data_IF_114182912340
#
_entry.id   IF_114182912340
#
_cell.length_a   1.000
_cell.length_b   1.000
_cell.length_c   1.000
_cell.angle_alpha   90.00
_cell.angle_beta   90.00
_cell.angle_gamma   90.00
#
_symmetry.space_group_name_H-M   'P 1'
#
loop_
_entity.id
_entity.type
_entity.pdbx_description
1 polymer ?
#
# COMPACT_ATOMS: atom_id res chain seq x y z
N UNK A 1 14.09 10.43 4.92
CA UNK A 1 13.46 10.59 3.48
C UNK A 1 12.31 9.27 4.26
N UNK A 2 12.81 8.20 4.75
CA UNK A 2 12.21 7.02 4.99
C UNK A 2 11.09 7.22 6.07
N UNK A 3 11.55 8.01 7.01
CA UNK A 3 10.16 8.21 8.06
C UNK A 3 9.75 9.41 8.12
N UNK A 4 9.55 10.15 7.05
CA UNK A 4 9.09 10.85 6.40
C UNK A 4 7.68 10.29 5.31
N UNK A 5 7.93 9.64 4.37
CA UNK A 5 7.08 8.62 3.61
C UNK A 5 6.35 7.75 4.56
N UNK A 6 6.98 7.01 5.67
CA UNK A 6 6.11 6.58 6.68
C UNK A 6 4.87 6.96 7.27
N UNK A 7 5.14 8.40 7.52
CA UNK A 7 4.44 9.05 8.42
C UNK A 7 3.49 9.25 7.58
N UNK A 8 3.51 9.99 5.93
CA UNK A 8 3.17 10.27 5.29
C UNK A 8 1.58 8.95 5.02
N UNK A 9 2.32 7.60 4.80
CA UNK A 9 1.27 7.15 4.49
C UNK A 9 0.22 6.62 5.62
N UNK A 10 1.06 6.72 7.08
CA UNK A 10 0.06 6.55 8.34
C UNK A 10 -0.93 8.00 8.30
N UNK A 11 -0.62 9.21 7.44
CA UNK A 11 -1.70 10.25 7.08
C UNK A 11 -2.32 9.91 6.31
N UNK A 12 -2.18 9.19 5.28
CA UNK A 12 -3.06 9.04 4.05
C UNK A 12 -4.21 7.98 4.51
N UNK A 13 -3.30 6.79 5.56
CA UNK A 13 -4.75 6.16 5.96
C UNK A 13 -5.66 6.53 6.88
N UNK A 14 -5.17 7.79 7.87
CA UNK A 14 -6.22 8.37 8.33
C UNK A 14 -7.16 8.97 7.23
N UNK A 15 -6.56 10.16 6.41
CA UNK A 15 -6.99 11.09 5.44
C UNK A 15 -8.50 10.09 4.70
N UNK A 16 -8.15 8.69 4.45
CA UNK A 16 -9.24 7.72 3.09
C UNK A 16 -10.49 7.54 4.45
N UNK A 17 -10.33 7.77 5.48
CA UNK A 17 -11.47 7.47 6.78
C UNK A 17 -12.66 8.70 6.40
N UNK A 18 -11.91 9.58 5.70
CA UNK A 18 -12.52 11.28 6.18
C UNK A 18 -13.56 10.91 4.66
N UNK A 19 -12.34 10.69 3.76
CA UNK A 19 -12.60 10.78 2.16
C UNK A 19 -14.07 9.79 1.69
N UNK A 20 -13.82 8.75 2.90
CA UNK A 20 -15.44 7.91 2.15
C UNK A 20 -16.38 8.21 2.63
N UNK A 21 -16.37 8.81 3.79
CA UNK A 21 -17.35 9.63 4.58
C UNK A 21 -18.59 10.65 3.55
N UNK A 22 -18.03 10.85 3.06
CA UNK A 22 -18.15 12.02 1.92
C UNK A 22 -18.25 12.12 0.95
N UNK A 23 -19.99 11.66 0.16
CA UNK A 23 -19.96 11.34 -1.06
C UNK A 23 -19.87 12.07 -1.93
N UNK A 24 -19.84 13.50 -1.87
CA UNK A 24 -18.92 14.59 -3.15
C UNK A 24 -17.50 14.15 -3.40
N UNK A 25 -16.21 13.46 -2.64
CA UNK A 25 -15.07 13.58 -2.58
C UNK A 25 -14.66 12.38 -3.39
N UNK A 26 -15.22 11.94 -4.60
CA UNK A 26 -14.92 11.10 -5.28
C UNK A 26 -13.58 11.42 -6.43
N UNK A 27 -13.32 12.67 -6.60
CA UNK A 27 -11.96 13.56 -6.92
C UNK A 27 -10.61 12.84 -6.27
N UNK A 28 -11.06 13.45 -4.89
CA UNK A 28 -10.24 12.87 -3.76
C UNK A 28 -9.77 12.22 -3.15
N UNK A 29 -10.73 11.06 -3.77
CA UNK A 29 -10.68 9.40 -3.11
C UNK A 29 -9.53 8.99 -4.58
N UNK A 30 -9.92 9.10 -5.91
CA UNK A 30 -9.03 8.83 -6.90
C UNK A 30 -7.71 9.13 -6.41
N UNK A 31 -7.44 10.59 -6.35
CA UNK A 31 -6.32 11.24 -6.16
C UNK A 31 -5.93 10.19 -4.97
N UNK A 32 -6.11 10.21 -4.07
CA UNK A 32 -5.44 9.66 -2.58
C UNK A 32 -5.46 8.14 -2.90
N UNK A 33 -6.41 7.46 -3.92
CA UNK A 33 -5.76 5.53 -4.79
C UNK A 33 -4.30 5.97 -5.30
N UNK A 34 -3.89 6.75 -6.25
CA UNK A 34 -3.21 7.32 -7.00
C UNK A 34 -1.62 7.27 -6.14
N UNK A 35 -1.57 8.21 -4.78
CA UNK A 35 -0.77 8.20 -4.06
C UNK A 35 -0.03 7.22 -2.82
N UNK A 36 -1.27 6.92 -2.31
CA UNK A 36 -1.21 5.73 -1.20
C UNK A 36 -0.55 4.02 -1.97
N UNK A 37 -1.33 3.82 -3.24
CA UNK A 37 -0.75 2.78 -4.01
C UNK A 37 0.35 2.43 -4.67
N UNK A 38 0.49 3.74 -5.23
CA UNK A 38 2.05 4.15 -6.25
C UNK A 38 3.44 4.33 -4.75
N UNK A 39 2.85 4.45 -3.90
CA UNK A 39 3.75 4.77 -1.98
C UNK A 39 4.14 3.28 -2.04
N UNK A 40 2.83 2.34 -1.86
CA UNK A 40 3.09 1.22 -1.92
C UNK A 40 3.87 0.03 -2.64
N UNK A 41 3.73 0.50 -3.74
CA UNK A 41 4.42 -0.10 -4.97
C UNK A 41 5.68 -0.42 -4.86
N UNK A 42 6.41 1.25 -4.83
CA UNK A 42 7.56 1.66 -4.73
C UNK A 42 8.29 1.02 -3.42
N UNK A 43 7.84 0.92 -2.48
CA UNK A 43 8.07 0.60 -1.19
C UNK A 43 8.39 -1.39 -1.40
N UNK A 44 7.23 -1.83 -2.24
CA UNK A 44 7.47 -3.03 -2.42
C UNK A 44 8.54 -3.62 -3.43
N UNK A 45 8.93 -2.48 -4.55
CA UNK A 45 9.84 -2.55 -5.27
C UNK A 45 10.63 -2.64 -4.82
N UNK A 46 11.43 -1.63 -3.60
CA UNK A 46 12.68 -1.74 -3.09
C UNK A 46 13.10 -3.24 -1.39
N UNK A 47 11.84 -3.69 -1.58
CA UNK A 47 12.07 -4.90 -0.76
C UNK A 47 12.26 -5.79 -1.28
N UNK A 48 11.90 -6.18 -2.53
CA UNK A 48 11.48 -6.96 -3.76
C UNK A 48 13.00 -7.35 -4.31
N UNK A 49 13.66 -5.79 -4.63
CA UNK A 49 15.30 -5.82 -4.80
C UNK A 49 16.12 -5.83 -4.11
N UNK A 50 15.80 -6.14 -2.34
CA UNK A 50 16.61 -5.89 -1.22
C UNK A 50 17.64 -4.76 -1.50
N UNK A 51 17.24 -3.58 -2.08
CA UNK A 51 17.62 -2.26 -1.70
C UNK A 51 17.26 -1.98 -0.47
N UNK A 52 16.68 -2.36 0.28
CA UNK A 52 16.47 -2.50 1.86
C UNK A 52 17.25 -3.39 2.81
N UNK A 53 18.62 -2.97 3.01
CA UNK A 53 19.34 -3.68 3.73
C UNK A 53 19.17 -3.93 5.30
N UNK A 54 18.74 -2.99 5.81
CA UNK A 54 18.36 -3.03 7.36
C UNK A 54 17.05 -3.88 7.49
N UNK A 55 17.51 -5.43 8.33
CA UNK A 55 15.86 -6.05 8.84
C UNK A 55 15.02 -5.45 9.55
N UNK A 56 15.37 -4.86 10.55
CA UNK A 56 14.66 -4.01 11.47
C UNK A 56 13.31 -3.20 10.20
N UNK A 57 14.15 -2.06 9.41
CA UNK A 57 13.32 -1.20 8.56
C UNK A 57 12.87 -2.20 7.51
N UNK A 58 13.39 -3.65 6.98
CA UNK A 58 12.18 -4.55 6.20
C UNK A 58 10.94 -4.36 6.91
N UNK A 59 10.95 -5.23 8.24
CA UNK A 59 10.13 -5.85 8.50
C UNK A 59 9.26 -4.46 8.99
N UNK A 60 9.72 -3.48 9.14
CA UNK A 60 8.71 -2.27 9.88
C UNK A 60 7.57 -2.06 8.57
N UNK A 61 8.11 -2.18 7.46
CA UNK A 61 7.72 -1.53 5.89
C UNK A 61 6.76 -2.86 5.80
N UNK A 62 6.92 -4.06 5.69
CA UNK A 62 6.00 -4.90 5.80
C UNK A 62 4.93 -5.37 6.56
N UNK A 63 4.78 -5.16 7.75
CA UNK A 63 3.40 -4.29 8.21
C UNK A 63 2.77 -3.47 7.63
N UNK A 64 3.05 -1.99 7.25
CA UNK A 64 2.43 -1.51 6.66
C UNK A 64 2.08 -1.67 5.15
N UNK A 65 2.67 -2.75 4.29
CA UNK A 65 2.46 -3.16 3.50
C UNK A 65 1.14 -4.36 3.26
N UNK A 66 1.05 -4.68 4.55
CA UNK A 66 0.30 -6.06 5.15
C UNK A 66 -0.65 -4.97 5.38
N UNK A 67 -1.00 -4.16 6.07
CA UNK A 67 -2.08 -3.03 6.40
C UNK A 67 -2.83 -2.79 4.98
N UNK A 68 -1.75 -2.30 4.13
CA UNK A 68 -2.39 -1.43 2.66
C UNK A 68 -3.40 -2.97 1.73
N UNK A 69 -3.29 -3.86 2.13
CA UNK A 69 -3.59 -5.07 1.48
C UNK A 69 -5.02 -5.14 1.80
N UNK A 70 -5.88 -4.52 3.22
CA UNK A 70 -7.31 -4.35 3.23
C UNK A 70 -8.00 -3.07 2.27
N UNK A 71 -6.79 -2.02 2.41
CA UNK A 71 -7.35 -1.01 1.85
C UNK A 71 -7.15 -0.95 0.31
N UNK A 72 -6.70 -1.90 -0.20
CA UNK A 72 -6.82 -2.31 -1.45
C UNK A 72 -7.58 -3.03 -2.06
N UNK A 73 -8.13 -4.11 -1.62
CA UNK A 73 -9.49 -4.71 -1.48
C UNK A 73 -10.60 -3.72 -1.32
N UNK A 74 -10.51 -2.88 -0.33
CA UNK A 74 -11.85 -1.69 -0.01
C UNK A 74 -11.91 -0.52 -0.95
N UNK A 75 -10.38 -0.09 -1.39
CA UNK A 75 -10.80 1.19 -1.69
C UNK A 75 -9.95 1.67 -3.11
N UNK A 76 -9.32 0.64 -3.57
CA UNK A 76 -8.57 0.75 -4.82
C UNK A 76 -9.66 0.66 -5.80
N UNK A 77 -8.98 1.46 -7.28
CA UNK A 77 -10.41 1.53 -8.62
C UNK A 77 -10.36 0.03 -8.97
N UNK A 78 -11.50 -0.56 -9.29
CA UNK A 78 -11.33 -1.99 -10.01
C UNK A 78 -10.64 -2.28 -11.58
N UNK A 79 -10.59 -1.10 -11.99
CA UNK A 79 -9.52 -1.47 -13.21
C UNK A 79 -7.77 -1.38 -12.85
N UNK A 80 -7.40 -0.92 -11.60
CA UNK A 80 -5.99 -1.58 -10.95
C UNK A 80 -6.11 -2.87 -10.25
N UNK A 81 -7.24 -3.03 -9.72
CA UNK A 81 -7.16 -4.36 -9.36
C UNK A 81 -7.25 -5.54 -10.20
N UNK A 82 -7.91 -5.33 -11.05
CA UNK A 82 -7.77 -6.15 -12.31
C UNK A 82 -6.66 -6.39 -13.33
N UNK A 83 -5.89 -5.04 -13.46
CA UNK A 83 -4.82 -5.08 -14.12
C UNK A 83 -3.52 -5.69 -13.61
N UNK A 84 -2.97 -6.57 -14.21
CA UNK A 84 -1.35 -7.97 -13.74
C UNK A 84 -0.20 -6.43 -14.02
N UNK A 85 -0.08 -5.79 -14.01
CA UNK A 85 1.03 -4.61 -14.54
C UNK A 85 0.81 -3.69 -13.65
N UNK A 86 -0.21 -3.35 -12.98
CA UNK A 86 -0.58 -2.30 -12.01
C UNK A 86 -0.14 -2.77 -10.63
N UNK A 87 0.61 -1.85 -10.07
CA UNK A 87 1.05 -2.37 -8.38
C UNK A 87 1.19 -3.79 -8.24
N UNK A 88 2.42 -3.96 -9.54
CA UNK A 88 2.66 -5.32 -9.46
C UNK A 88 4.09 -5.98 -8.48
N UNK A 89 4.67 -4.69 -8.00
CA UNK A 89 5.34 -5.49 -6.96
C UNK A 89 4.97 -5.53 -5.24
N UNK A 90 3.79 -4.41 -5.43
CA UNK A 90 3.23 -4.66 -4.05
C UNK A 90 1.69 -6.18 -4.32
N UNK A 91 1.11 -6.58 -5.17
CA UNK A 91 0.59 -7.22 -5.76
C UNK A 91 1.45 -8.64 -5.33
N UNK A 92 2.83 -8.92 -5.74
CA UNK A 92 3.65 -10.05 -5.37
C UNK A 92 3.95 -9.91 -3.98
N UNK A 93 4.39 -8.92 -2.93
CA UNK A 93 4.47 -9.17 -1.63
C UNK A 93 3.50 -9.63 -1.01
N UNK A 94 1.86 -9.19 -1.65
CA UNK A 94 0.60 -9.49 -0.79
C UNK A 94 0.67 -11.19 -1.03
N UNK A 95 0.95 -11.68 -2.09
CA UNK A 95 0.65 -12.86 -2.55
C UNK A 95 1.95 -14.21 -1.92
N UNK A 96 3.05 -13.39 -1.60
CA UNK A 96 4.11 -13.82 -1.05
C UNK A 96 3.64 -14.42 0.86
N UNK A 97 2.91 -13.18 1.72
CA UNK A 97 2.40 -13.42 2.54
C UNK A 97 1.12 -13.94 2.82
N UNK A 98 0.44 -14.24 1.80
CA UNK A 98 -0.32 -15.20 2.15
C UNK A 98 -0.13 -16.44 2.06
N UNK A 99 0.72 -16.91 1.19
CA UNK A 99 1.64 -18.15 1.00
C UNK A 99 2.23 -18.34 1.86
N UNK A 100 2.79 -17.71 2.97
CA UNK A 100 3.47 -18.23 4.42
C UNK A 100 2.93 -18.20 5.47
N UNK A 101 1.35 -17.93 5.37
CA UNK A 101 0.47 -18.02 6.63
C UNK A 101 0.84 -17.36 7.52
N UNK A 102 0.96 -15.78 7.66
CA UNK A 102 0.81 -14.77 8.75
C UNK A 102 -0.86 -14.75 8.42
N UNK A 103 -1.16 -15.57 8.91
CA UNK A 103 -2.39 -15.30 9.91
C UNK A 103 -2.00 -14.78 11.05
N UNK A 104 -3.26 -13.68 10.69
CA UNK A 104 -3.13 -12.96 11.88
C UNK A 104 -3.73 -14.00 13.19
#
# INVERSE_FOLDING_TARGET
MLDSILKELKEMQKEVTYLVKEPNNKLKLDDWDNRFFNTCEWLAFLINTGEIKDKNLENYFEDTLVQARDMFDQYAKDTDKSNPKRFREFKKLLNTYESQGKKN
#
